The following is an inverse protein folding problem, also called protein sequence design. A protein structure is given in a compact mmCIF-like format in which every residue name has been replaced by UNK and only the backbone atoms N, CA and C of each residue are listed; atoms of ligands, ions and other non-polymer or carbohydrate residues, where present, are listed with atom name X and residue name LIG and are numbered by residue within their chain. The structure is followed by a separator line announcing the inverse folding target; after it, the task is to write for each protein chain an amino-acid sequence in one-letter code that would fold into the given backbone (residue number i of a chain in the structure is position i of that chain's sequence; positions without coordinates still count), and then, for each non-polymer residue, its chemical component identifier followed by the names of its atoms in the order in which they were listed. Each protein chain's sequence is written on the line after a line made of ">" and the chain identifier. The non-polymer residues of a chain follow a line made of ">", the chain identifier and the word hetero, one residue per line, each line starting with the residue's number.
data_IF_414714930267
#
_entry.id   IF_414714930267
#
_cell.length_a   1.000
_cell.length_b   1.000
_cell.length_c   1.000
_cell.angle_alpha   90.00
_cell.angle_beta   90.00
_cell.angle_gamma   90.00
#
_symmetry.space_group_name_H-M   'P 1'
#
loop_
_entity.id
_entity.type
_entity.pdbx_description
1 polymer ?
#
# COMPACT_ATOMS: atom_id res chain seq x y z
N UNK A 1 -9.63 -19.22 51.76
CA UNK A 1 -9.64 -17.90 50.98
C UNK A 1 -8.01 -17.88 50.44
N UNK A 2 -7.20 -18.26 51.63
CA UNK A 2 -5.68 -17.75 50.21
C UNK A 2 -5.35 -18.76 49.65
N UNK A 3 -5.76 -20.08 49.40
CA UNK A 3 -5.79 -20.69 48.09
C UNK A 3 -6.78 -20.56 46.77
N UNK A 4 -7.75 -20.06 47.41
CA UNK A 4 -8.51 -19.59 45.85
C UNK A 4 -7.66 -17.92 45.32
N UNK A 5 -7.25 -17.50 46.12
CA UNK A 5 -6.84 -15.88 45.52
C UNK A 5 -5.24 -16.46 44.72
N UNK A 6 -4.51 -17.10 45.55
CA UNK A 6 -3.57 -17.62 44.60
C UNK A 6 -4.22 -18.98 43.45
N UNK A 7 -4.82 -19.17 43.08
CA UNK A 7 -5.44 -19.17 41.76
C UNK A 7 -5.84 -18.72 41.23
N UNK A 8 -6.68 -17.65 41.40
CA UNK A 8 -6.83 -16.16 40.79
C UNK A 8 -5.73 -15.80 40.16
N UNK A 9 -4.70 -15.77 40.90
CA UNK A 9 -3.47 -15.08 40.52
C UNK A 9 -2.60 -15.76 40.11
N UNK A 10 -2.52 -16.99 39.38
CA UNK A 10 -2.05 -17.50 38.39
C UNK A 10 -2.93 -17.48 37.45
N UNK A 11 -3.92 -17.59 37.28
CA UNK A 11 -5.14 -17.43 35.70
C UNK A 11 -4.44 -16.41 35.31
N UNK A 12 -4.47 -15.02 36.01
CA UNK A 12 -4.14 -13.58 35.79
C UNK A 12 -3.01 -13.45 34.87
N UNK A 13 -1.79 -14.22 35.90
CA UNK A 13 -0.62 -13.67 35.04
C UNK A 13 -0.21 -14.52 34.09
N UNK A 14 -1.40 -15.95 33.98
CA UNK A 14 -1.14 -17.03 32.67
C UNK A 14 -2.50 -15.84 31.20
N UNK A 15 -3.11 -15.40 31.43
CA UNK A 15 -3.68 -14.51 30.35
C UNK A 15 -2.91 -13.10 30.16
N UNK A 16 -1.74 -12.63 31.31
CA UNK A 16 -1.05 -11.40 30.96
C UNK A 16 0.18 -12.29 30.14
N UNK A 17 0.61 -13.33 30.04
CA UNK A 17 2.00 -13.45 28.75
C UNK A 17 1.56 -14.04 27.79
N UNK A 18 -0.03 -14.72 27.50
CA UNK A 18 -0.48 -14.04 26.33
C UNK A 18 -1.05 -13.47 25.00
N UNK A 19 -0.90 -12.00 25.58
CA UNK A 19 -1.57 -10.84 25.22
C UNK A 19 -0.09 -10.24 24.52
N UNK A 20 0.78 -10.80 25.03
CA UNK A 20 2.33 -10.05 24.47
C UNK A 20 2.92 -10.66 23.00
N UNK A 21 2.16 -11.37 22.16
CA UNK A 21 2.39 -11.86 20.44
C UNK A 21 1.25 -11.55 20.03
N UNK A 22 1.03 -9.92 19.66
CA UNK A 22 0.30 -9.61 18.67
C UNK A 22 1.73 -9.11 17.68
N UNK A 23 2.08 -10.48 17.34
CA UNK A 23 3.10 -10.11 15.92
C UNK A 23 2.49 -9.65 15.04
N UNK A 24 2.64 -8.09 14.24
CA UNK A 24 2.65 -7.55 13.19
C UNK A 24 2.42 -8.10 12.30
N UNK A 25 1.62 -9.20 12.09
CA UNK A 25 1.51 -9.91 10.75
C UNK A 25 1.45 -9.48 9.21
N UNK A 26 1.92 -8.16 9.24
CA UNK A 26 1.39 -7.14 7.86
C UNK A 26 3.07 -6.81 7.29
N UNK A 27 3.78 -6.99 8.29
CA UNK A 27 5.32 -6.69 7.14
C UNK A 27 5.90 -7.72 6.60
N UNK A 28 5.94 -6.83 5.31
CA UNK A 28 6.25 -7.44 3.73
C UNK A 28 7.82 -7.53 4.00
N UNK A 29 8.71 -8.67 3.50
CA UNK A 29 9.96 -8.64 3.31
C UNK A 29 9.90 -8.78 2.33
N UNK A 30 10.99 -7.50 1.72
CA UNK A 30 10.98 -7.04 0.45
C UNK A 30 11.88 -8.05 -0.25
N UNK A 31 12.98 -8.95 0.28
CA UNK A 31 13.37 -10.12 0.01
C UNK A 31 13.14 -11.39 -0.87
N UNK A 32 11.90 -11.65 -0.30
CA UNK A 32 10.94 -12.96 -0.33
C UNK A 32 10.09 -12.35 -1.40
N UNK A 33 9.58 -11.03 -1.79
CA UNK A 33 8.41 -11.35 -3.08
C UNK A 33 9.10 -10.01 -3.52
N UNK A 34 10.08 -9.38 -3.61
CA UNK A 34 10.87 -8.86 -4.63
C UNK A 34 12.20 -8.97 -5.40
N UNK A 35 12.95 -8.84 -6.26
CA UNK A 35 14.01 -9.20 -6.86
C UNK A 35 14.78 -7.43 -6.95
N UNK A 36 15.75 -6.94 -6.41
CA UNK A 36 16.54 -5.80 -6.64
C UNK A 36 16.55 -5.59 -8.08
N UNK A 37 15.33 -4.91 -8.38
CA UNK A 37 14.77 -4.10 -9.91
C UNK A 37 13.79 -3.18 -9.99
N UNK A 38 13.81 -2.41 -10.77
CA UNK A 38 12.70 -1.69 -10.94
C UNK A 38 11.76 -2.20 -12.27
N UNK A 39 10.49 -2.19 -11.80
CA UNK A 39 9.28 -2.44 -12.77
C UNK A 39 8.52 -0.86 -12.74
N UNK A 40 9.23 -0.50 -13.96
CA UNK A 40 8.30 0.67 -14.40
C UNK A 40 7.38 0.79 -15.22
N UNK A 41 6.21 0.96 -14.64
CA UNK A 41 4.60 1.38 -15.27
C UNK A 41 4.68 2.87 -15.76
N UNK A 42 4.60 2.74 -17.47
CA UNK A 42 4.16 4.07 -17.70
C UNK A 42 2.71 3.46 -18.24
N UNK A 43 1.97 4.90 -17.72
CA UNK A 43 0.68 4.76 -18.51
C UNK A 43 -0.11 6.23 -18.62
N UNK A 44 -1.23 6.30 -19.16
CA UNK A 44 -2.11 7.43 -19.81
C UNK A 44 -2.92 7.89 -19.01
N UNK A 45 -3.60 9.17 -18.43
CA UNK A 45 -4.02 9.22 -17.31
C UNK A 45 -5.16 10.48 -18.29
N UNK A 46 -6.48 9.93 -18.41
CA UNK A 46 -7.05 10.56 -19.18
C UNK A 46 -8.51 11.17 -18.97
N UNK A 47 -8.88 11.87 -19.64
CA UNK A 47 -10.44 11.91 -19.30
C UNK A 47 -10.75 13.52 -19.45
N UNK A 48 -11.77 14.43 -18.49
CA UNK A 48 -12.11 15.72 -18.68
C UNK A 48 -12.77 15.70 -16.98
N UNK A 49 -13.49 17.20 -17.11
CA UNK A 49 -14.01 17.52 -15.55
C UNK A 49 -14.60 16.15 -14.79
N UNK A 50 -15.55 15.53 -15.29
CA UNK A 50 -16.33 14.59 -15.26
C UNK A 50 -16.24 13.03 -15.23
N UNK A 51 -14.95 12.50 -15.63
CA UNK A 51 -14.24 11.48 -16.22
C UNK A 51 -12.72 11.17 -16.04
N UNK A 52 -12.88 10.07 -15.76
CA UNK A 52 -10.86 9.70 -15.30
C UNK A 52 -10.97 8.57 -15.81
N UNK A 53 -9.56 7.58 -16.73
CA UNK A 53 -9.16 6.80 -16.86
C UNK A 53 -7.69 6.59 -16.71
N UNK A 54 -7.18 5.29 -16.32
CA UNK A 54 -5.94 5.24 -16.25
C UNK A 54 -5.75 4.00 -17.34
N UNK A 55 -4.83 4.69 -18.56
CA UNK A 55 -4.82 2.97 -19.77
C UNK A 55 -2.92 3.22 -19.09
N UNK A 56 -2.71 1.81 -19.26
CA UNK A 56 -1.27 0.61 -19.49
C UNK A 56 -0.88 0.98 -20.36
N UNK A 57 0.10 1.46 -20.66
CA UNK A 57 0.94 1.94 -22.20
C UNK A 57 2.01 0.75 -21.74
N UNK A 58 2.88 0.43 -20.61
CA UNK A 58 4.38 -0.26 -21.05
C UNK A 58 4.64 -1.24 -19.41
N UNK A 59 4.95 -1.87 -19.27
CA UNK A 59 5.73 -2.63 -18.07
C UNK A 59 7.05 -2.60 -18.59
N UNK A 60 8.48 -1.94 -17.86
CA UNK A 60 9.46 -2.87 -18.00
C UNK A 60 10.60 -2.55 -16.87
N UNK A 61 11.64 -3.70 -17.08
CA UNK A 61 12.15 -3.83 -16.26
C UNK A 61 13.47 -3.11 -16.38
N UNK A 62 13.66 -2.13 -15.32
CA UNK A 62 14.80 -1.03 -15.67
C UNK A 62 15.96 -1.04 -14.26
N UNK A 63 16.95 -0.61 -14.05
CA UNK A 63 18.05 -1.02 -13.19
C UNK A 63 17.98 -1.48 -11.74
N UNK A 64 18.41 -1.00 -10.83
CA UNK A 64 18.52 -1.36 -9.43
C UNK A 64 17.35 -0.33 -8.90
N UNK A 65 16.74 -1.22 -7.80
CA UNK A 65 15.41 -0.80 -7.09
C UNK A 65 16.08 0.36 -6.06
N UNK A 66 16.01 1.68 -6.14
CA UNK A 66 16.21 2.81 -5.65
C UNK A 66 15.21 3.31 -4.54
N UNK A 67 13.84 2.72 -4.42
CA UNK A 67 12.87 3.08 -3.51
C UNK A 67 13.39 2.19 -1.94
N UNK A 68 12.55 2.55 -1.08
CA UNK A 68 12.29 1.66 0.10
C UNK A 68 12.41 0.19 0.19
N UNK A 69 13.03 -0.24 0.80
CA UNK A 69 12.67 -1.83 0.84
C UNK A 69 12.12 -2.54 2.70
N UNK A 70 11.95 -1.41 3.84
CA UNK A 70 10.92 -1.31 4.38
C UNK A 70 9.67 -0.55 4.49
N UNK A 71 8.72 -0.84 5.56
CA UNK A 71 7.24 -0.08 5.49
C UNK A 71 7.05 -0.06 4.07
N UNK A 72 6.72 -1.40 3.14
CA UNK A 72 6.77 -1.24 1.96
C UNK A 72 5.46 -0.59 1.40
N UNK A 73 4.10 -1.17 2.57
CA UNK A 73 2.43 -0.74 2.51
C UNK A 73 2.52 1.19 3.60
N UNK A 74 1.59 1.75 2.32
CA UNK A 74 1.66 2.91 2.95
C UNK A 74 0.31 2.73 3.68
N UNK A 75 0.28 3.03 5.05
CA UNK A 75 -0.89 3.34 6.03
C UNK A 75 -1.97 4.30 5.78
N UNK A 76 -1.07 5.65 5.42
CA UNK A 76 -1.63 6.77 5.32
C UNK A 76 -2.35 6.96 4.24
N UNK A 77 -2.13 6.20 2.84
CA UNK A 77 -3.04 6.95 1.89
C UNK A 77 -2.84 8.04 1.11
N UNK A 78 -1.90 8.58 1.57
CA UNK A 78 -2.13 10.59 1.09
C UNK A 78 -1.51 10.59 -0.16
N UNK A 79 -2.14 11.56 -1.22
CA UNK A 79 -3.01 11.95 -2.50
C UNK A 79 -3.84 11.85 -2.62
N UNK A 80 -3.98 12.63 -4.35
CA UNK A 80 -5.37 12.21 -4.85
C UNK A 80 -5.52 10.83 -5.71
N UNK A 81 -4.25 9.57 -5.62
CA UNK A 81 -4.40 8.74 -6.42
C UNK A 81 -3.67 7.90 -5.27
N UNK A 82 -3.87 6.37 -6.12
CA UNK A 82 -2.90 5.36 -4.86
C UNK A 82 -3.03 4.34 -5.93
N UNK A 83 -1.91 3.81 -5.51
CA UNK A 83 -1.77 2.67 -6.36
C UNK A 83 -0.97 0.87 -5.14
N UNK A 84 -1.81 -0.01 -5.32
CA UNK A 84 -1.38 -1.05 -4.89
C UNK A 84 -0.98 -2.50 -5.56
N UNK A 85 0.27 -3.19 -4.94
CA UNK A 85 0.69 -3.80 -5.60
C UNK A 85 0.60 -5.33 -4.22
N UNK A 86 -0.24 -6.38 -5.54
CA UNK A 86 -0.46 -7.63 -4.86
C UNK A 86 0.53 -8.86 -5.15
N UNK A 87 0.99 -9.70 -4.57
CA UNK A 87 0.84 -10.87 -5.11
C UNK A 87 -0.56 -11.77 -5.53
N UNK A 88 -0.50 -12.21 -6.68
CA UNK A 88 -1.37 -12.60 -7.45
C UNK A 88 -1.81 -13.92 -7.42
N UNK A 89 -1.21 -14.68 -6.19
CA UNK A 89 -1.71 -16.29 -6.00
C UNK A 89 -2.25 -15.91 -4.44
N UNK A 90 -1.95 -15.20 -3.35
CA UNK A 90 -2.56 -15.12 -2.65
C UNK A 90 -3.31 -13.57 -2.09
N UNK A 91 -2.97 -13.05 -3.05
CA UNK A 91 -3.89 -11.86 -3.05
C UNK A 91 -3.67 -11.02 -1.58
N UNK A 92 -2.23 -11.26 -1.35
CA UNK A 92 -1.42 -10.47 -0.53
C UNK A 92 -0.90 -9.28 -0.65
N UNK A 93 -1.28 -8.03 -0.23
CA UNK A 93 -0.70 -6.71 -0.39
C UNK A 93 0.80 -6.81 -0.18
N UNK A 94 1.80 -6.22 -0.99
CA UNK A 94 3.08 -6.19 -1.15
C UNK A 94 3.63 -5.08 -1.27
N UNK A 95 3.09 -4.13 -1.61
CA UNK A 95 3.59 -2.61 -1.60
C UNK A 95 2.36 -1.56 -1.89
N UNK A 96 2.59 -0.58 -1.02
CA UNK A 96 1.28 0.81 -1.60
C UNK A 96 2.13 2.04 -1.30
N UNK A 97 1.95 3.20 -2.01
CA UNK A 97 2.18 4.42 -1.97
C UNK A 97 0.90 4.93 -2.66
N UNK A 98 0.75 6.24 -2.08
CA UNK A 98 0.03 7.38 -2.34
C UNK A 98 0.80 8.39 -3.37
N UNK A 99 -0.02 9.31 -4.00
CA UNK A 99 0.75 9.97 -5.01
C UNK A 99 -0.11 10.95 -5.57
N UNK A 100 0.21 12.43 -6.32
CA UNK A 100 -0.61 13.34 -6.90
C UNK A 100 -0.06 13.42 -8.36
N UNK A 101 -1.06 13.78 -9.32
CA UNK A 101 -0.94 14.11 -10.86
C UNK A 101 -1.21 15.29 -11.40
N UNK A 102 -0.43 15.12 -12.17
CA UNK A 102 -0.87 16.86 -12.91
C UNK A 102 -1.73 16.93 -13.72
N UNK A 103 -2.06 15.30 -13.76
CA UNK A 103 -3.45 15.50 -14.30
C UNK A 103 -5.00 16.07 -13.47
N UNK A 104 -4.86 15.26 -12.03
CA UNK A 104 -5.57 15.82 -11.17
C UNK A 104 -5.36 17.24 -10.84
N UNK A 105 -4.62 18.00 -11.27
CA UNK A 105 -4.26 19.29 -10.92
C UNK A 105 -5.17 20.31 -12.27
N UNK A 106 -5.07 19.62 -13.28
CA UNK A 106 -5.56 19.85 -14.91
C UNK A 106 -7.13 19.87 -14.90
N UNK A 107 -7.56 18.75 -13.80
CA UNK A 107 -8.96 18.24 -14.15
C UNK A 107 -9.86 19.47 -13.52
N UNK A 108 -9.33 20.39 -12.64
CA UNK A 108 -9.66 21.49 -12.01
C UNK A 108 -9.62 22.51 -12.71
N UNK A 109 -8.91 22.56 -13.94
CA UNK A 109 -9.12 24.32 -14.92
C UNK A 109 -10.64 24.37 -15.50
N UNK A 110 -10.70 25.60 -15.89
CA UNK A 110 -11.66 25.59 -17.17
C UNK A 110 -11.83 24.85 -18.20
N UNK A 111 -10.38 24.41 -18.64
CA UNK A 111 -9.92 23.58 -20.03
C UNK A 111 -10.52 22.20 -20.22
N UNK A 112 -10.75 21.76 -18.69
CA UNK A 112 -11.27 20.49 -18.64
C UNK A 112 -12.70 19.91 -18.53
N UNK A 113 -13.38 21.59 -18.65
CA UNK A 113 -15.15 21.83 -19.25
C UNK A 113 -15.12 21.22 -20.46
N UNK A 114 -14.29 21.90 -21.15
CA UNK A 114 -14.53 21.86 -22.93
C UNK A 114 -14.17 21.15 -23.55
N UNK A 115 -12.53 19.93 -23.02
CA UNK A 115 -11.98 19.41 -23.50
C UNK A 115 -11.63 17.95 -22.86
N UNK A 116 -11.50 16.89 -23.91
CA UNK A 116 -10.86 15.49 -22.92
C UNK A 116 -9.45 15.29 -23.09
N UNK A 117 -8.90 15.14 -22.63
CA UNK A 117 -7.62 14.91 -22.66
C UNK A 117 -7.01 13.63 -22.94
N UNK A 118 -6.41 13.44 -23.80
CA UNK A 118 -5.75 12.02 -24.49
C UNK A 118 -5.23 11.28 -23.42
#
# INVERSE_FOLDING_TARGET
>A
MKKVSLFILTIGLVVLINSSFAQDTDKVDFELYFVDKTMRLDYIHKGDVSSEKFELVSAKSEGVWAGKTYHLTDPHQLGLYFYEVYDAATNKLLFSQGFCSVFGEWQTTAEAKIANKP
#
